data_IF_685421181684
#
_entry.id   IF_685421181684
#
_cell.length_a   1.000
_cell.length_b   1.000
_cell.length_c   1.000
_cell.angle_alpha   90.00
_cell.angle_beta   90.00
_cell.angle_gamma   90.00
#
_symmetry.space_group_name_H-M   'P 1'
#
loop_
_entity.id
_entity.type
_entity.pdbx_description
1 polymer ?
#
# COMPACT_ATOMS: atom_id res chain seq x y z
N UNK A 1 4.26 -26.39 -11.30
CA UNK A 1 5.57 -26.54 -12.09
C UNK A 1 5.91 -28.07 -11.06
N UNK A 2 6.55 -28.86 -11.20
CA UNK A 2 6.98 -29.99 -10.25
C UNK A 2 8.74 -29.76 -10.28
N UNK A 3 8.85 -29.77 -8.59
CA UNK A 3 10.11 -29.79 -8.83
C UNK A 3 10.45 -30.53 -7.70
N UNK A 4 11.66 -31.34 -7.99
CA UNK A 4 12.46 -32.67 -6.65
C UNK A 4 13.37 -31.67 -6.12
N UNK A 5 13.01 -32.43 -4.64
CA UNK A 5 13.28 -32.07 -3.51
C UNK A 5 14.51 -33.02 -3.01
N UNK A 6 15.90 -33.25 -3.27
CA UNK A 6 16.42 -34.52 -2.79
C UNK A 6 17.56 -34.11 -1.84
N UNK A 7 17.10 -35.26 -0.66
CA UNK A 7 17.42 -35.58 0.51
C UNK A 7 18.09 -36.81 0.87
N UNK A 8 19.60 -37.27 0.71
CA UNK A 8 20.43 -37.76 0.65
C UNK A 8 20.31 -39.08 -0.69
N UNK A 9 20.32 -38.28 -1.66
CA UNK A 9 20.44 -39.30 -2.71
C UNK A 9 18.76 -39.45 -3.10
N UNK A 10 17.54 -39.44 -2.24
CA UNK A 10 15.81 -39.60 -2.22
C UNK A 10 15.24 -38.79 -2.66
N UNK A 11 14.83 -38.91 -3.52
CA UNK A 11 14.40 -37.83 -4.11
C UNK A 11 12.44 -37.73 -3.65
N UNK A 12 11.67 -36.47 -3.19
CA UNK A 12 11.17 -35.89 -2.95
C UNK A 12 10.31 -34.75 -3.71
N UNK A 13 8.68 -35.57 -4.41
CA UNK A 13 7.78 -34.81 -5.26
C UNK A 13 7.48 -33.90 -4.43
N UNK A 14 7.52 -32.59 -5.16
CA UNK A 14 6.68 -31.65 -4.77
C UNK A 14 6.38 -30.04 -5.98
N UNK A 15 5.10 -29.70 -5.27
CA UNK A 15 3.97 -29.00 -6.19
C UNK A 15 3.99 -27.40 -5.63
N UNK A 16 3.91 -26.83 -6.44
CA UNK A 16 3.50 -25.37 -5.90
C UNK A 16 2.18 -25.08 -5.92
N UNK A 17 1.44 -24.79 -5.08
CA UNK A 17 0.25 -24.40 -4.77
C UNK A 17 -0.12 -23.08 -4.09
N UNK A 18 -0.31 -21.83 -4.98
CA UNK A 18 -0.62 -20.37 -3.87
C UNK A 18 0.58 -19.55 -3.30
N UNK A 19 1.57 -20.29 -4.36
CA UNK A 19 3.31 -20.01 -4.15
C UNK A 19 4.12 -20.24 -3.02
N UNK A 20 3.01 -21.59 -2.31
CA UNK A 20 3.81 -22.41 -1.33
C UNK A 20 3.87 -23.82 -1.46
N UNK A 21 4.80 -24.26 -1.06
CA UNK A 21 5.13 -25.82 -1.56
C UNK A 21 4.82 -26.76 -0.58
N UNK A 22 4.14 -27.53 -1.62
CA UNK A 22 3.75 -29.16 -1.27
C UNK A 22 4.43 -30.40 -1.05
N UNK A 23 4.21 -31.19 -0.50
CA UNK A 23 5.09 -32.52 -0.72
C UNK A 23 4.39 -33.76 -0.95
N UNK A 24 4.54 -34.83 -1.56
CA UNK A 24 4.44 -35.80 -1.72
C UNK A 24 4.72 -36.63 -0.60
N UNK A 25 3.22 -36.55 0.61
CA UNK A 25 3.54 -37.32 1.60
C UNK A 25 4.14 -38.54 1.90
N UNK A 26 3.65 -39.49 1.14
CA UNK A 26 4.19 -40.91 0.73
C UNK A 26 5.66 -40.76 0.29
N UNK A 27 6.30 -39.84 -0.37
CA UNK A 27 7.65 -39.79 -0.51
C UNK A 27 8.49 -39.60 0.70
N UNK A 28 7.92 -38.62 1.47
CA UNK A 28 7.91 -38.56 2.54
C UNK A 28 8.11 -39.39 3.61
N UNK A 29 7.34 -40.39 3.88
CA UNK A 29 7.21 -41.12 4.46
C UNK A 29 8.08 -42.32 4.42
N UNK A 30 8.22 -42.40 3.36
CA UNK A 30 8.97 -43.70 2.74
C UNK A 30 10.83 -43.35 3.11
N UNK A 31 10.68 -42.16 3.06
CA UNK A 31 12.08 -41.36 3.00
C UNK A 31 12.49 -41.54 4.30
N UNK A 32 12.04 -41.26 5.49
CA UNK A 32 11.88 -41.60 6.86
C UNK A 32 11.78 -42.93 7.53
N UNK A 33 11.29 -44.10 6.64
CA UNK A 33 11.49 -45.29 6.62
C UNK A 33 10.24 -46.00 7.42
N UNK A 34 8.90 -45.10 7.45
CA UNK A 34 7.85 -46.02 7.79
C UNK A 34 7.27 -47.03 6.97
N UNK A 35 7.30 -47.92 7.54
CA UNK A 35 6.79 -49.41 7.00
C UNK A 35 4.98 -49.26 6.50
N UNK A 36 4.75 -48.39 6.74
CA UNK A 36 3.22 -48.17 5.92
C UNK A 36 3.00 -46.33 6.23
N UNK A 37 3.37 -45.86 5.09
CA UNK A 37 3.39 -44.96 4.62
C UNK A 37 2.00 -43.66 5.00
N UNK A 38 0.73 -44.06 4.40
CA UNK A 38 -0.83 -43.97 4.33
C UNK A 38 -0.79 -43.58 5.78
N UNK A 39 -0.47 -44.73 6.94
CA UNK A 39 -0.64 -44.93 8.13
C UNK A 39 -0.25 -43.67 8.58
N UNK A 40 1.05 -43.25 8.75
CA UNK A 40 1.77 -42.37 9.25
C UNK A 40 1.23 -41.14 9.27
N UNK A 41 0.88 -40.91 7.59
CA UNK A 41 0.22 -39.56 7.45
C UNK A 41 -1.26 -38.93 7.82
N UNK A 42 -2.11 -40.41 8.27
CA UNK A 42 -2.96 -40.34 8.90
C UNK A 42 -2.99 -39.78 10.46
N UNK A 43 -1.65 -40.71 11.27
CA UNK A 43 -1.92 -40.35 12.32
C UNK A 43 -0.99 -39.08 12.64
N UNK A 44 0.40 -38.71 12.04
CA UNK A 44 0.49 -37.55 12.10
C UNK A 44 0.67 -36.32 11.44
N UNK A 45 -0.22 -36.40 10.91
CA UNK A 45 -0.56 -35.36 10.25
C UNK A 45 -1.53 -33.89 10.12
N UNK A 46 -2.12 -33.42 10.36
CA UNK A 46 -3.82 -32.59 10.60
C UNK A 46 -4.66 -32.75 9.11
N UNK A 47 -5.89 -32.77 9.25
CA UNK A 47 -6.31 -32.80 8.13
C UNK A 47 -6.27 -31.67 7.21
N UNK A 48 -6.40 -30.70 7.92
CA UNK A 48 -5.82 -28.89 7.66
C UNK A 48 -4.42 -29.11 6.96
N UNK A 49 -3.54 -30.06 6.92
CA UNK A 49 -2.04 -29.66 6.26
C UNK A 49 -2.28 -30.92 5.55
N UNK A 50 -3.19 -31.67 4.93
CA UNK A 50 -3.10 -32.59 3.63
C UNK A 50 -4.29 -32.70 3.14
N UNK A 51 -3.74 -32.73 1.61
CA UNK A 51 -4.98 -33.02 0.41
C UNK A 51 -4.34 -34.07 -0.29
N UNK A 52 -5.82 -34.80 -0.80
CA UNK A 52 -5.60 -35.57 -1.73
C UNK A 52 -5.79 -34.53 -3.13
N UNK A 53 -4.89 -35.24 -4.16
CA UNK A 53 -4.55 -34.40 -5.27
C UNK A 53 -3.82 -35.57 -6.28
N UNK A 54 -4.62 -35.38 -7.92
CA UNK A 54 -4.39 -35.89 -8.91
C UNK A 54 -3.44 -35.71 -9.34
N UNK A 55 -2.21 -36.56 -9.07
CA UNK A 55 -0.22 -36.02 -9.70
C UNK A 55 -0.28 -37.08 -10.87
N UNK A 56 -0.33 -36.35 -12.19
CA UNK A 56 -0.05 -37.15 -13.48
C UNK A 56 1.30 -37.45 -13.32
N UNK A 57 1.93 -38.61 -14.00
CA UNK A 57 2.84 -39.02 -13.62
C UNK A 57 3.34 -39.33 -15.12
N UNK A 58 4.86 -39.03 -15.48
CA UNK A 58 5.66 -38.93 -16.85
C UNK A 58 4.95 -40.10 -17.75
N UNK A 59 4.46 -40.81 -17.33
CA UNK A 59 3.49 -42.15 -18.61
C UNK A 59 2.23 -41.56 -18.43
N UNK A 60 1.74 -40.31 -18.30
CA UNK A 60 0.56 -39.50 -18.55
C UNK A 60 -0.80 -40.51 -17.78
N UNK A 61 -0.37 -40.97 -17.11
CA UNK A 61 -1.52 -41.69 -15.54
C UNK A 61 -1.62 -40.88 -14.47
N UNK A 62 -2.95 -40.34 -14.01
CA UNK A 62 -3.06 -39.34 -13.11
C UNK A 62 -3.46 -40.52 -12.22
N UNK A 63 -2.63 -40.24 -11.31
CA UNK A 63 -2.79 -41.02 -9.51
C UNK A 63 -3.14 -40.21 -8.34
N UNK A 64 -4.25 -40.97 -7.96
CA UNK A 64 -4.18 -39.87 -6.82
C UNK A 64 -3.80 -40.10 -5.30
N UNK A 65 -2.94 -39.24 -4.84
CA UNK A 65 -1.84 -38.89 -4.06
C UNK A 65 -2.34 -38.00 -2.81
N UNK A 66 -1.35 -38.17 -2.03
CA UNK A 66 -1.68 -37.38 -0.42
C UNK A 66 -0.72 -35.97 -0.51
N UNK A 67 -0.68 -34.90 -1.07
CA UNK A 67 0.09 -33.82 -0.27
C UNK A 67 -0.02 -33.28 0.55
N UNK A 68 1.21 -33.13 1.56
CA UNK A 68 1.25 -32.23 2.99
C UNK A 68 1.73 -30.76 2.63
N UNK A 69 1.34 -30.14 3.41
CA UNK A 69 2.31 -28.50 3.37
C UNK A 69 3.28 -28.54 4.08
N UNK A 70 4.24 -27.79 4.25
CA UNK A 70 5.40 -27.54 5.28
C UNK A 70 5.11 -27.62 6.68
N UNK A 71 3.52 -27.47 6.91
CA UNK A 71 3.66 -27.81 8.69
C UNK A 71 3.14 -29.50 8.70
N UNK A 72 2.30 -29.69 7.69
CA UNK A 72 2.07 -31.45 7.59
C UNK A 72 3.76 -32.22 7.29
N UNK A 73 4.52 -31.43 6.52
CA UNK A 73 5.96 -32.45 6.85
C UNK A 73 6.48 -32.51 7.79
N UNK A 74 6.48 -31.24 8.82
CA UNK A 74 7.48 -31.13 9.80
C UNK A 74 6.25 -32.02 11.30
N UNK A 75 5.11 -32.02 11.33
CA UNK A 75 4.24 -32.84 12.13
C UNK A 75 4.89 -33.96 12.02
N UNK A 76 4.70 -34.71 10.79
CA UNK A 76 5.52 -36.20 10.12
C UNK A 76 6.76 -36.42 10.82
N UNK A 77 8.27 -35.49 10.71
CA UNK A 77 9.12 -35.27 10.81
C UNK A 77 9.39 -35.38 12.66
N UNK A 78 8.68 -34.35 13.23
CA UNK A 78 8.71 -34.10 14.90
C UNK A 78 7.99 -35.13 15.57
N UNK A 79 7.11 -36.14 15.00
CA UNK A 79 6.11 -37.31 15.69
C UNK A 79 7.36 -38.15 16.00
N UNK A 80 7.86 -38.52 14.65
CA UNK A 80 8.27 -39.95 14.17
C UNK A 80 9.91 -40.53 15.25
N UNK A 81 9.77 -41.39 15.31
CA UNK A 81 10.56 -42.07 16.38
C UNK A 81 11.83 -43.00 15.39
N UNK A 82 11.59 -43.03 14.34
CA UNK A 82 12.59 -43.30 13.57
C UNK A 82 13.77 -42.64 13.29
N UNK A 83 15.53 -43.10 12.70
CA UNK A 83 16.39 -42.68 13.08
C UNK A 83 16.84 -41.20 12.17
N UNK A 84 16.38 -41.33 11.04
CA UNK A 84 16.04 -40.50 10.10
C UNK A 84 15.07 -39.00 10.39
N UNK A 85 14.51 -39.02 11.00
CA UNK A 85 13.97 -38.23 11.48
C UNK A 85 14.18 -37.90 12.83
N UNK A 86 14.65 -38.47 13.53
CA UNK A 86 15.80 -38.03 14.95
C UNK A 86 16.83 -37.64 14.23
N UNK A 87 17.62 -37.38 13.52
CA UNK A 87 18.81 -36.85 12.43
C UNK A 87 18.23 -35.77 11.91
N UNK A 88 16.85 -35.51 11.59
CA UNK A 88 16.61 -34.21 11.33
C UNK A 88 16.33 -33.60 12.18
N UNK A 89 15.40 -34.38 13.30
CA UNK A 89 15.17 -33.15 14.27
C UNK A 89 16.26 -32.28 15.29
N UNK A 90 16.99 -33.34 15.32
CA UNK A 90 18.64 -32.58 15.99
C UNK A 90 19.18 -31.71 15.63
N UNK A 91 19.21 -31.90 14.45
CA UNK A 91 19.93 -30.90 13.62
C UNK A 91 19.25 -29.92 13.07
N UNK A 92 17.54 -29.97 13.46
CA UNK A 92 16.64 -28.42 13.37
C UNK A 92 17.22 -27.66 14.66
N UNK A 93 16.62 -28.74 15.88
CA UNK A 93 16.86 -28.33 17.48
C UNK A 93 18.28 -27.72 18.07
N UNK A 94 19.30 -28.21 17.27
CA UNK A 94 20.29 -28.15 17.85
C UNK A 94 21.45 -27.12 17.14
N UNK A 95 21.04 -26.98 16.07
CA UNK A 95 21.90 -25.74 14.70
C UNK A 95 20.85 -24.90 14.44
N UNK A 96 19.66 -24.98 13.67
CA UNK A 96 18.83 -23.82 13.05
C UNK A 96 18.42 -23.23 14.16
N UNK A 97 17.37 -23.89 14.99
CA UNK A 97 16.77 -23.14 15.51
C UNK A 97 17.54 -21.84 16.74
N UNK A 98 18.68 -22.60 17.40
CA UNK A 98 19.45 -21.69 18.08
C UNK A 98 20.20 -20.35 17.00
N UNK A 99 20.20 -21.15 16.26
CA UNK A 99 21.12 -19.81 15.15
C UNK A 99 20.01 -19.12 14.28
N UNK A 100 18.62 -18.97 14.30
CA UNK A 100 17.79 -18.26 14.32
C UNK A 100 17.54 -17.30 15.45
N UNK A 101 17.48 -17.82 16.52
CA UNK A 101 16.95 -17.06 17.85
C UNK A 101 18.33 -16.54 17.83
N UNK A 102 19.51 -16.67 17.96
CA UNK A 102 21.08 -15.61 18.11
C UNK A 102 21.18 -14.74 17.08
N UNK A 103 20.96 -15.42 15.89
CA UNK A 103 21.58 -14.09 14.68
C UNK A 103 20.24 -13.29 13.94
N UNK A 104 19.31 -13.93 14.25
CA UNK A 104 18.03 -13.53 13.34
C UNK A 104 17.97 -14.67 12.28
N UNK A 105 18.92 -15.01 11.74
CA UNK A 105 18.65 -16.07 10.36
C UNK A 105 19.44 -17.12 10.60
N UNK A 106 18.85 -18.12 9.60
CA UNK A 106 20.28 -19.61 9.48
C UNK A 106 20.82 -19.18 7.87
N UNK A 107 22.06 -18.98 8.36
CA UNK A 107 22.95 -19.00 7.08
C UNK A 107 24.05 -20.34 7.14
N UNK A 108 23.86 -20.90 5.68
CA UNK A 108 24.37 -22.37 5.50
C UNK A 108 25.80 -21.60 5.31
N UNK A 109 26.77 -22.43 5.46
CA UNK A 109 28.16 -22.19 5.32
C UNK A 109 28.67 -21.97 4.07
N UNK A 110 27.95 -22.33 3.09
CA UNK A 110 28.35 -22.46 2.05
C UNK A 110 27.93 -21.35 0.83
N UNK A 111 27.27 -20.39 1.38
CA UNK A 111 26.73 -19.59 0.41
C UNK A 111 27.99 -17.70 0.98
N UNK A 112 28.51 -17.41 -0.55
CA UNK A 112 29.18 -16.69 -0.31
C UNK A 112 28.68 -15.50 0.62
N UNK A 113 29.47 -14.81 1.50
CA UNK A 113 29.42 -13.94 2.33
C UNK A 113 29.49 -12.56 1.76
N UNK A 114 29.44 -12.22 0.61
CA UNK A 114 29.42 -11.34 -0.53
C UNK A 114 28.34 -10.94 -1.10
N UNK A 115 27.89 -11.83 -1.30
CA UNK A 115 26.48 -12.48 -1.82
C UNK A 115 25.52 -11.72 -1.10
N UNK A 116 25.41 -12.07 0.09
CA UNK A 116 24.84 -11.81 1.28
C UNK A 116 24.47 -10.77 1.72
N UNK A 117 26.01 -9.85 1.78
CA UNK A 117 26.08 -8.38 1.99
C UNK A 117 25.33 -7.98 0.77
N UNK A 118 25.58 -8.28 -0.41
CA UNK A 118 25.21 -7.67 -1.79
C UNK A 118 24.01 -7.41 -1.25
N UNK A 119 22.85 -8.69 -1.28
CA UNK A 119 21.64 -8.61 -1.07
C UNK A 119 21.02 -7.96 0.23
N UNK A 120 21.25 -7.81 1.39
CA UNK A 120 20.98 -6.78 2.33
C UNK A 120 21.04 -6.13 2.14
N UNK A 121 22.17 -5.26 1.75
CA UNK A 121 22.76 -3.58 1.03
C UNK A 121 21.73 -3.18 -0.34
N UNK A 122 21.63 -4.28 -1.02
CA UNK A 122 20.58 -3.95 -1.91
C UNK A 122 19.19 -3.89 -1.42
N UNK A 123 18.60 -4.64 -0.55
CA UNK A 123 17.34 -4.28 -0.11
C UNK A 123 17.18 -3.72 0.68
N UNK A 124 17.97 -2.61 1.18
CA UNK A 124 17.75 -1.80 2.05
C UNK A 124 17.86 -0.33 1.42
N UNK A 125 19.12 -0.56 0.14
CA UNK A 125 19.31 0.53 -0.67
C UNK A 125 17.20 0.72 -1.57
N UNK A 126 17.01 -0.26 -1.72
CA UNK A 126 15.65 -0.41 -2.36
C UNK A 126 14.73 0.17 -1.69
N UNK A 127 14.59 0.11 -0.22
CA UNK A 127 13.45 0.41 0.61
C UNK A 127 13.87 1.98 0.37
N UNK A 128 14.95 2.53 0.70
CA UNK A 128 14.79 3.38 0.80
C UNK A 128 14.97 4.57 -0.52
N UNK A 129 15.10 4.01 -1.51
CA UNK A 129 14.63 4.56 -2.92
C UNK A 129 13.18 4.52 -3.00
N UNK A 130 12.72 3.37 -2.66
CA UNK A 130 10.75 3.05 -2.48
C UNK A 130 10.40 4.35 -1.52
N UNK A 131 11.15 4.99 -0.60
CA UNK A 131 10.51 5.73 0.89
C UNK A 131 10.35 7.08 0.11
N UNK A 132 11.39 7.13 -0.60
CA UNK A 132 11.81 8.87 -1.64
C UNK A 132 11.18 8.65 -2.47
N UNK A 133 10.82 8.02 -3.10
CA UNK A 133 9.82 7.69 -4.60
C UNK A 133 8.52 7.95 -3.90
N UNK A 134 8.21 7.50 -2.65
CA UNK A 134 6.75 7.60 -1.99
C UNK A 134 6.27 9.27 -1.81
N UNK A 135 7.16 9.78 -0.86
CA UNK A 135 7.49 11.44 -0.39
C UNK A 135 7.38 12.18 -2.10
N UNK A 136 8.40 11.81 -3.16
CA UNK A 136 8.21 12.78 -4.49
C UNK A 136 6.99 12.41 -4.88
N UNK A 137 6.12 11.32 -4.84
CA UNK A 137 5.01 10.94 -5.40
C UNK A 137 3.77 11.97 -4.92
N UNK A 138 3.54 11.85 -3.18
CA UNK A 138 3.04 12.77 -2.17
C UNK A 138 2.95 13.72 -2.15
N UNK A 139 4.28 14.66 -2.97
CA UNK A 139 4.82 16.12 -3.08
C UNK A 139 4.33 16.53 -4.51
N UNK A 140 4.06 15.27 -5.22
CA UNK A 140 3.25 15.82 -6.55
C UNK A 140 2.35 15.88 -6.76
N UNK A 141 1.57 15.20 -6.12
CA UNK A 141 0.06 14.84 -6.10
C UNK A 141 -0.51 16.53 -5.21
N UNK A 142 0.53 16.68 -3.85
CA UNK A 142 -0.03 17.50 -3.18
C UNK A 142 -0.13 19.16 -4.01
N UNK A 143 0.93 19.43 -5.07
CA UNK A 143 1.17 20.52 -5.59
C UNK A 143 0.22 20.60 -7.31
N UNK A 144 0.05 19.64 -7.46
CA UNK A 144 -1.17 19.61 -8.77
C UNK A 144 -2.34 20.49 -8.77
N UNK A 145 -2.88 20.92 -9.78
CA UNK A 145 -3.47 21.92 -9.50
C UNK A 145 -5.23 21.70 -9.67
N UNK A 146 -5.72 21.85 -9.24
CA UNK A 146 -7.10 21.76 -8.68
C UNK A 146 -7.91 21.18 -9.85
N UNK A 147 -8.98 20.26 -9.82
CA UNK A 147 -10.10 20.42 -10.95
C UNK A 147 -10.84 21.59 -11.21
N UNK A 148 -11.20 21.34 -12.46
CA UNK A 148 -12.03 22.89 -12.87
C UNK A 148 -12.92 22.77 -11.87
N UNK A 149 -13.96 21.72 -11.95
CA UNK A 149 -15.20 21.75 -11.10
C UNK A 149 -15.25 22.81 -9.64
N UNK A 150 -13.86 22.06 -9.06
CA UNK A 150 -13.64 23.18 -7.90
C UNK A 150 -13.68 24.19 -8.00
N UNK A 151 -12.27 24.84 -9.27
CA UNK A 151 -12.22 25.63 -9.49
C UNK A 151 -13.66 27.28 -9.96
N UNK A 152 -14.88 26.30 -10.28
CA UNK A 152 -15.80 26.82 -10.30
C UNK A 152 -16.62 27.03 -9.11
N UNK A 153 -16.41 26.18 -8.36
CA UNK A 153 -16.75 26.37 -7.12
C UNK A 153 -16.64 27.50 -6.36
N UNK A 154 -15.53 27.04 -6.40
CA UNK A 154 -14.35 28.69 -5.78
C UNK A 154 -15.28 29.92 -6.56
N UNK A 155 -15.00 30.02 -7.46
CA UNK A 155 -15.77 31.37 -8.07
C UNK A 155 -17.32 31.31 -7.90
N UNK A 156 -17.94 30.36 -7.42
CA UNK A 156 -19.64 30.70 -7.06
C UNK A 156 -19.17 31.30 -5.46
N UNK A 157 -18.52 30.96 -4.89
CA UNK A 157 -18.31 31.56 -3.30
C UNK A 157 -18.12 32.66 -3.48
N UNK A 158 -16.41 33.05 -3.78
CA UNK A 158 -16.34 34.34 -4.60
C UNK A 158 -17.20 35.11 -5.18
N UNK A 159 -18.31 35.17 -5.88
CA UNK A 159 -19.21 36.06 -6.34
C UNK A 159 -20.54 35.98 -4.70
N UNK A 160 -20.90 34.77 -4.54
CA UNK A 160 -21.68 35.12 -3.41
C UNK A 160 -20.93 36.28 -2.07
N UNK A 161 -19.92 36.27 -1.96
CA UNK A 161 -18.88 36.65 -0.45
C UNK A 161 -18.85 38.17 -1.09
N UNK A 162 -18.37 38.40 -2.60
CA UNK A 162 -18.42 39.94 -2.64
C UNK A 162 -19.41 40.63 -2.82
N UNK A 163 -20.82 39.85 -3.30
CA UNK A 163 -22.37 40.41 -3.45
C UNK A 163 -22.79 40.93 -1.98
N UNK A 164 -22.33 39.77 -0.77
CA UNK A 164 -22.75 39.76 0.59
C UNK A 164 -22.33 41.15 1.03
N UNK A 165 -20.72 41.18 0.73
CA UNK A 165 -19.92 42.66 0.89
C UNK A 165 -20.71 44.14 0.45
N UNK A 166 -21.46 43.44 -0.54
CA UNK A 166 -22.03 45.00 -1.66
C UNK A 166 -23.44 45.16 -0.93
N UNK A 167 -23.42 44.79 -0.26
CA UNK A 167 -25.18 44.65 0.59
C UNK A 167 -26.02 43.92 0.11
N UNK A 168 -25.82 42.56 -0.90
CA UNK A 168 -26.98 42.16 -1.22
C UNK A 168 -26.93 42.18 -3.12
N UNK A 169 -27.89 41.58 -3.62
CA UNK A 169 -27.54 41.83 -5.35
C UNK A 169 -29.14 43.20 -5.33
N UNK A 170 -29.53 43.11 -4.57
CA UNK A 170 -30.58 44.88 -4.58
C UNK A 170 -30.17 46.15 -4.33
N UNK A 171 -28.96 45.91 -3.96
CA UNK A 171 -28.15 47.01 -3.12
C UNK A 171 -28.00 47.93 -3.84
N UNK A 172 -27.97 49.35 -3.62
CA UNK A 172 -27.43 50.51 -4.49
C UNK A 172 -25.78 50.26 -4.85
N UNK A 173 -25.29 49.66 -4.09
CA UNK A 173 -23.27 49.57 -4.38
C UNK A 173 -23.65 48.81 -5.61
N UNK A 174 -24.34 47.34 -5.47
CA UNK A 174 -24.35 45.96 -6.75
C UNK A 174 -24.88 46.60 -7.62
N UNK A 175 -26.26 47.77 -7.88
CA UNK A 175 -26.31 48.44 -9.09
C UNK A 175 -25.51 49.09 -10.02
N UNK A 176 -24.76 49.98 -9.04
CA UNK A 176 -23.69 50.40 -9.57
C UNK A 176 -22.35 49.41 -10.42
N UNK A 177 -22.54 49.24 -11.61
CA UNK A 177 -22.08 48.35 -12.61
C UNK A 177 -20.38 48.40 -12.29
N UNK A 178 -19.89 49.78 -12.68
CA UNK A 178 -18.72 50.34 -12.72
C UNK A 178 -18.19 50.09 -11.67
N UNK A 179 -18.55 50.51 -10.24
CA UNK A 179 -17.86 50.43 -9.15
C UNK A 179 -18.41 48.43 -8.65
N UNK A 180 -19.46 48.09 -8.81
CA UNK A 180 -19.59 46.72 -7.93
C UNK A 180 -18.40 46.09 -9.15
N UNK A 181 -18.08 45.90 -10.23
CA UNK A 181 -16.90 45.31 -11.64
C UNK A 181 -15.65 45.41 -10.49
N UNK A 182 -15.47 46.80 -10.02
CA UNK A 182 -14.31 46.84 -9.50
C UNK A 182 -14.03 46.18 -8.21
N UNK A 183 -14.80 46.31 -7.32
CA UNK A 183 -14.64 44.97 -6.02
C UNK A 183 -14.83 43.66 -6.28
N UNK A 184 -15.40 43.52 -7.53
CA UNK A 184 -15.16 41.93 -7.95
C UNK A 184 -13.90 41.96 -8.46
N UNK A 185 -12.97 42.83 -9.07
CA UNK A 185 -11.69 43.04 -9.65
C UNK A 185 -10.78 42.94 -8.58
N UNK A 186 -11.08 43.70 -7.66
CA UNK A 186 -10.34 43.32 -6.47
C UNK A 186 -10.26 42.55 -5.37
N UNK A 187 -11.43 41.69 -5.29
CA UNK A 187 -10.98 40.45 -4.68
C UNK A 187 -10.28 39.26 -5.65
N UNK A 188 -10.69 39.39 -7.06
CA UNK A 188 -9.68 38.26 -7.86
C UNK A 188 -8.62 38.64 -7.53
N UNK A 189 -7.96 40.00 -7.72
CA UNK A 189 -6.51 39.92 -7.23
C UNK A 189 -6.03 39.67 -6.06
N UNK A 190 -6.85 39.95 -4.68
CA UNK A 190 -6.41 39.78 -3.76
C UNK A 190 -6.28 38.33 -3.21
N UNK A 191 -6.96 37.48 -3.92
CA UNK A 191 -7.12 36.12 -3.74
C UNK A 191 -5.82 35.27 -4.51
N UNK A 192 -5.79 36.15 -6.15
CA UNK A 192 -4.74 35.46 -6.44
C UNK A 192 -3.40 35.58 -6.18
N UNK A 193 -3.15 37.00 -5.43
CA UNK A 193 -1.68 37.51 -4.64
C UNK A 193 -1.52 36.63 -3.45
N UNK A 194 -2.66 36.33 -2.81
CA UNK A 194 -2.58 35.41 -1.33
C UNK A 194 -2.27 34.07 -1.84
N UNK A 195 -2.77 33.30 -2.99
CA UNK A 195 -1.96 31.56 -3.13
C UNK A 195 -0.95 32.03 -4.37
N UNK A 196 -0.58 33.20 -4.64
CA UNK A 196 0.61 32.88 -5.91
C UNK A 196 0.20 32.45 -7.25
N UNK A 197 -1.10 32.73 -7.57
CA UNK A 197 -1.41 32.12 -8.58
C UNK A 197 -1.86 32.49 -9.52
N UNK A 198 -2.19 32.52 -11.11
CA UNK A 198 -2.76 33.66 -11.93
C UNK A 198 -3.68 33.19 -12.57
N UNK A 199 -4.56 31.78 -12.07
CA UNK A 199 -5.60 31.33 -12.37
C UNK A 199 -5.85 30.33 -11.38
N UNK A 200 -7.58 30.71 -11.40
CA UNK A 200 -8.08 29.87 -10.02
C UNK A 200 -7.81 28.20 -10.19
N UNK A 201 -7.86 28.04 -11.45
CA UNK A 201 -7.67 26.60 -11.32
C UNK A 201 -5.86 25.83 -11.24
N UNK A 202 -5.17 26.68 -11.45
CA UNK A 202 -3.36 26.29 -10.93
C UNK A 202 -3.60 26.27 -9.37
N UNK A 203 -4.41 26.54 -8.82
CA UNK A 203 -4.55 26.39 -7.36
C UNK A 203 -4.11 24.58 -7.15
N UNK A 204 -2.74 24.33 -6.65
CA UNK A 204 -2.48 23.58 -5.63
C UNK A 204 -3.36 22.88 -4.92
N UNK A 205 -3.99 21.64 -5.08
CA UNK A 205 -4.49 20.46 -4.09
C UNK A 205 -4.05 21.03 -2.72
N UNK A 206 -2.88 21.38 -2.37
CA UNK A 206 -3.05 21.16 -1.11
C UNK A 206 -3.61 22.60 -0.09
N UNK A 207 -3.55 23.32 -0.93
CA UNK A 207 -4.20 24.94 -0.74
C UNK A 207 -5.86 25.12 -0.77
N UNK A 208 -6.59 23.99 -1.55
CA UNK A 208 -8.12 23.93 -1.47
C UNK A 208 -8.53 24.32 -0.51
N UNK A 209 -8.74 23.52 0.96
CA UNK A 209 -9.53 24.36 1.84
C UNK A 209 -9.38 25.85 2.38
N UNK A 210 -7.87 25.86 2.27
CA UNK A 210 -7.43 27.44 2.75
C UNK A 210 -8.11 28.31 1.59
N UNK A 211 -8.31 27.52 0.48
CA UNK A 211 -9.23 28.43 -0.67
C UNK A 211 -10.70 29.13 -0.27
N UNK A 212 -11.23 27.86 0.10
CA UNK A 212 -12.60 27.88 0.56
C UNK A 212 -12.42 29.08 2.16
N UNK A 213 -12.09 28.52 3.03
CA UNK A 213 -11.94 29.65 3.80
C UNK A 213 -11.75 30.81 3.75
N UNK A 214 -10.84 31.29 2.86
CA UNK A 214 -10.63 32.65 2.27
C UNK A 214 -11.77 33.34 2.05
N UNK A 215 -12.69 32.45 1.57
CA UNK A 215 -13.56 33.07 0.82
C UNK A 215 -14.85 33.52 1.98
N UNK A 216 -14.69 32.95 2.96
CA UNK A 216 -15.82 33.15 4.48
C UNK A 216 -15.00 34.17 5.16
N UNK A 217 -14.19 34.70 4.92
CA UNK A 217 -13.36 35.79 5.75
C UNK A 217 -12.92 36.96 4.81
N UNK A 218 -12.76 37.26 3.04
CA UNK A 218 -12.41 37.74 2.65
C UNK A 218 -13.45 38.79 2.59
N UNK A 219 -12.83 40.66 2.68
CA UNK A 219 -13.12 41.27 2.93
C UNK A 219 -12.77 42.57 1.77
N UNK A 220 -13.28 43.61 1.63
CA UNK A 220 -12.48 44.42 0.49
C UNK A 220 -11.88 45.72 1.40
N UNK A 221 -11.05 45.96 0.58
CA UNK A 221 -10.73 47.53 1.45
C UNK A 221 -11.30 48.46 2.08
N UNK A 222 -10.40 49.13 3.00
CA UNK A 222 -11.33 49.85 4.19
C UNK A 222 -11.70 51.50 2.93
N UNK A 223 -10.77 51.56 1.97
CA UNK A 223 -11.73 52.66 0.53
C UNK A 223 -12.73 52.18 0.35
N UNK A 224 -13.30 50.92 -0.34
CA UNK A 224 -13.79 50.47 -1.04
C UNK A 224 -14.96 50.15 0.18
N UNK A 225 -14.52 50.02 1.18
CA UNK A 225 -16.12 49.34 2.36
C UNK A 225 -16.80 51.02 3.00
N UNK A 226 -15.17 51.84 2.67
CA UNK A 226 -16.47 53.06 3.23
C UNK A 226 -17.16 53.85 1.91
N UNK A 227 -17.07 53.27 0.87
CA UNK A 227 -17.54 53.76 -0.83
C UNK A 227 -18.93 53.00 -0.90
N UNK A 228 -18.93 51.81 -0.53
CA UNK A 228 -19.89 50.55 -0.39
C UNK A 228 -21.02 51.17 0.61
N UNK A 229 -20.55 51.76 1.46
CA UNK A 229 -21.32 52.67 3.12
C UNK A 229 -22.11 53.62 2.34
N UNK A 230 -21.45 54.62 1.67
CA UNK A 230 -21.77 55.71 0.97
C UNK A 230 -22.97 55.73 0.02
N UNK A 231 -22.47 54.87 -0.57
CA UNK A 231 -23.66 54.55 -1.94
C UNK A 231 -24.83 53.42 -1.41
N UNK A 232 -25.16 52.89 -0.29
CA UNK A 232 -26.14 52.41 -0.02
C UNK A 232 -26.87 53.36 1.36
N UNK A 233 -26.03 54.46 1.70
CA UNK A 233 -26.78 55.35 2.72
C UNK A 233 -27.63 56.23 1.86
N UNK A 234 -27.03 56.53 0.79
CA UNK A 234 -27.42 57.83 -0.25
C UNK A 234 -29.01 57.54 -1.01
N UNK A 235 -29.37 56.17 -0.82
CA UNK A 235 -30.81 55.68 -2.22
C UNK A 235 -31.34 55.07 -1.21
N UNK A 236 -31.60 55.80 0.20
CA UNK A 236 -32.64 55.39 1.39
C UNK A 236 -33.31 57.00 1.45
N UNK A 237 -32.82 57.79 0.82
CA UNK A 237 -33.55 59.10 1.40
C UNK A 237 -34.02 59.61 -0.25
#
# INVERSE_FOLDING_TARGET
>A
MNEIFNFHGQEVRTLTIDDEPWFVGKDVADILGYAKPLDAISRHVDEDDSVKYGLTDNLGRTQNTIIINESGLYSLILSSKLPQAKEFKRWVTSEVLPAIRKQGGFIREDLDEDAFIALFTGQKKLREQQTSMLEDIDYLKSEQPIHPSYAQSLLKKRKARVVACLGGIDSPAYADKIFAQSVFRQAEIDFKDHFNISRYDLLPKKHADAALAYWMTWEPSTNTKMKIMELNTFSQA
#
